data_IF_731284416923
#
_entry.id   IF_731284416923
#
_cell.length_a   1.000
_cell.length_b   1.000
_cell.length_c   1.000
_cell.angle_alpha   90.00
_cell.angle_beta   90.00
_cell.angle_gamma   90.00
#
_symmetry.space_group_name_H-M   'P 1'
#
loop_
_entity.id
_entity.type
_entity.pdbx_description
1 polymer ?
#
# COMPACT_ATOMS: atom_id res chain seq x y z
N UNK A 1 -43.89 -9.95 61.76
CA UNK A 1 -43.71 -9.45 60.14
C UNK A 1 -42.68 -8.38 59.96
N UNK A 2 -41.73 -8.73 60.10
CA UNK A 2 -40.35 -7.96 59.66
C UNK A 2 -40.33 -7.26 58.27
N UNK A 3 -40.56 -5.84 58.03
CA UNK A 3 -40.44 -5.27 56.82
C UNK A 3 -38.88 -5.48 56.01
N UNK A 4 -38.85 -6.06 55.34
CA UNK A 4 -37.39 -6.42 54.78
C UNK A 4 -36.99 -5.37 53.88
N UNK A 5 -37.74 -3.79 54.03
CA UNK A 5 -37.64 -2.45 53.23
C UNK A 5 -36.22 -1.85 53.97
N UNK A 6 -35.93 -2.00 54.98
CA UNK A 6 -34.89 -0.99 55.61
C UNK A 6 -33.63 -1.41 55.88
N UNK A 7 -33.05 -2.54 54.89
CA UNK A 7 -31.56 -3.00 54.92
C UNK A 7 -30.82 -2.74 53.93
N UNK A 8 -31.55 -2.29 52.63
CA UNK A 8 -30.86 -2.26 51.32
C UNK A 8 -30.68 -0.36 51.30
N UNK A 9 -29.19 0.43 51.99
CA UNK A 9 -29.17 1.44 51.57
C UNK A 9 -29.32 1.99 49.41
N UNK A 10 -30.26 3.19 50.04
CA UNK A 10 -30.56 3.69 48.84
C UNK A 10 -29.37 3.89 47.80
N UNK A 11 -28.26 4.05 48.85
CA UNK A 11 -27.23 4.21 47.59
C UNK A 11 -26.54 3.27 46.72
N UNK A 12 -26.89 1.86 47.12
CA UNK A 12 -26.64 0.90 46.32
C UNK A 12 -27.43 0.66 44.98
N UNK A 13 -28.08 0.84 45.02
CA UNK A 13 -29.67 0.81 44.72
C UNK A 13 -29.29 1.51 43.23
N UNK A 14 -28.92 2.87 44.02
CA UNK A 14 -28.49 3.85 42.25
C UNK A 14 -27.19 3.60 41.62
N UNK A 15 -26.73 3.54 42.34
CA UNK A 15 -25.18 2.72 41.83
C UNK A 15 -25.09 1.74 40.47
N UNK A 16 -26.05 0.43 41.04
CA UNK A 16 -25.63 -0.28 40.34
C UNK A 16 -27.22 -0.35 39.13
N UNK A 17 -28.10 0.51 39.43
CA UNK A 17 -29.11 0.98 38.50
C UNK A 17 -28.12 1.89 37.20
N UNK A 18 -27.47 2.87 38.06
CA UNK A 18 -26.62 3.87 36.99
C UNK A 18 -25.37 2.81 36.07
N UNK A 19 -25.01 1.83 36.80
CA UNK A 19 -24.11 0.90 36.06
C UNK A 19 -24.43 0.18 34.62
N UNK A 20 -25.77 -0.25 35.17
CA UNK A 20 -26.73 -1.19 34.07
C UNK A 20 -27.13 -0.30 33.28
N UNK A 21 -27.76 0.70 33.26
CA UNK A 21 -27.87 2.25 32.37
C UNK A 21 -27.31 2.38 31.80
N UNK A 22 -25.80 2.48 32.38
CA UNK A 22 -24.45 2.73 31.30
C UNK A 22 -23.95 1.73 30.64
N UNK A 23 -24.19 0.20 30.63
CA UNK A 23 -24.14 -0.90 30.05
C UNK A 23 -25.36 -0.64 28.52
N UNK A 24 -26.36 -0.75 29.08
CA UNK A 24 -27.02 -0.32 27.83
C UNK A 24 -26.98 0.17 27.22
N UNK A 25 -26.63 1.83 27.58
CA UNK A 25 -26.49 2.57 26.26
C UNK A 25 -25.35 2.51 26.26
N UNK A 26 -24.22 2.18 26.20
CA UNK A 26 -22.82 1.40 25.62
C UNK A 26 -23.11 0.64 24.65
N UNK A 27 -23.69 -0.64 25.01
CA UNK A 27 -24.50 -1.93 23.65
C UNK A 27 -25.63 -1.34 22.35
N UNK A 28 -26.08 -0.18 23.28
CA UNK A 28 -26.92 0.26 22.18
C UNK A 28 -26.07 1.23 21.37
N UNK A 29 -25.23 2.22 21.52
CA UNK A 29 -24.31 2.75 20.86
C UNK A 29 -23.14 2.27 20.00
N UNK A 30 -22.50 0.48 20.88
CA UNK A 30 -22.04 -0.04 19.89
C UNK A 30 -22.68 -0.35 18.62
N UNK A 31 -23.95 -0.88 19.10
CA UNK A 31 -24.94 -1.57 18.10
C UNK A 31 -25.19 -0.50 16.94
N UNK A 32 -25.36 0.83 17.00
CA UNK A 32 -26.02 1.91 15.89
C UNK A 32 -24.65 2.18 15.02
N UNK A 33 -22.99 1.73 15.41
CA UNK A 33 -22.32 1.43 14.63
C UNK A 33 -22.08 0.53 13.84
N UNK A 34 -22.54 -0.47 14.61
CA UNK A 34 -22.44 -1.85 13.39
C UNK A 34 -23.60 -2.05 12.76
N UNK A 35 -24.63 -1.04 12.66
CA UNK A 35 -25.79 -1.15 12.47
C UNK A 35 -25.87 -0.86 10.93
N UNK A 36 -24.68 0.05 10.27
CA UNK A 36 -24.24 0.60 9.09
C UNK A 36 -23.08 -0.02 8.47
N UNK A 37 -22.63 -1.24 9.04
CA UNK A 37 -21.73 -2.14 8.73
C UNK A 37 -22.80 -3.08 7.55
N UNK A 38 -22.71 -2.85 6.00
CA UNK A 38 -23.23 -4.46 5.43
C UNK A 38 -21.83 -5.22 5.14
N UNK A 39 -22.22 -6.43 5.07
CA UNK A 39 -21.20 -7.69 4.44
C UNK A 39 -21.27 -7.55 3.06
N UNK A 40 -19.73 -7.98 3.24
CA UNK A 40 -19.36 -7.50 1.25
C UNK A 40 -19.95 -9.03 0.64
N UNK A 41 -20.69 -10.14 1.27
CA UNK A 41 -21.08 -10.79 0.66
C UNK A 41 -22.52 -11.12 0.83
N UNK A 42 -23.26 -10.09 1.32
CA UNK A 42 -24.60 -9.52 1.29
C UNK A 42 -25.52 -9.52 -0.14
N UNK A 43 -25.90 -10.08 -0.69
CA UNK A 43 -26.31 -10.05 -2.17
C UNK A 43 -26.85 -8.71 -2.55
N UNK A 44 -26.36 -7.87 -3.52
CA UNK A 44 -27.44 -6.32 -3.72
C UNK A 44 -28.20 -6.53 -4.94
N UNK A 45 -27.82 -6.72 -5.74
CA UNK A 45 -28.94 -7.42 -6.70
C UNK A 45 -29.03 -8.97 -7.37
N UNK A 46 -29.60 -9.59 -7.95
CA UNK A 46 -29.53 -10.80 -8.96
C UNK A 46 -28.85 -10.28 -10.44
N UNK A 47 -28.59 -11.29 -10.74
CA UNK A 47 -28.08 -10.90 -12.56
C UNK A 47 -28.82 -11.54 -13.17
N UNK A 48 -29.33 -11.36 -15.02
CA UNK A 48 -29.68 -11.55 -15.72
C UNK A 48 -30.52 -13.41 -15.49
N UNK A 49 -29.18 -13.97 -14.99
CA UNK A 49 -29.26 -15.66 -15.20
C UNK A 49 -29.37 -16.05 -13.88
N UNK A 50 -30.15 -14.99 -12.92
CA UNK A 50 -30.61 -15.57 -11.45
C UNK A 50 -29.46 -16.01 -10.48
N UNK A 51 -28.48 -15.90 -10.68
CA UNK A 51 -27.23 -15.67 -9.70
C UNK A 51 -27.32 -14.43 -8.93
N UNK A 52 -26.86 -14.40 -7.40
CA UNK A 52 -27.12 -13.36 -6.18
C UNK A 52 -25.40 -12.69 -6.91
N UNK A 53 -25.94 -11.57 -7.19
CA UNK A 53 -24.62 -10.09 -7.29
C UNK A 53 -24.43 -10.09 -6.04
N UNK A 54 -23.04 -9.85 -5.42
CA UNK A 54 -22.74 -9.67 -4.35
C UNK A 54 -21.57 -8.37 -4.45
N UNK A 55 -21.52 -7.49 -2.99
CA UNK A 55 -20.96 -6.18 -3.07
C UNK A 55 -19.39 -6.80 -3.78
N UNK A 56 -18.70 -8.06 -3.07
CA UNK A 56 -17.32 -8.52 -3.42
C UNK A 56 -17.41 -8.61 -5.08
N UNK A 57 -18.70 -8.85 -6.13
CA UNK A 57 -18.45 -9.69 -7.15
C UNK A 57 -18.53 -8.18 -7.87
N UNK A 58 -18.75 -6.98 -7.36
CA UNK A 58 -19.06 -5.99 -7.85
C UNK A 58 -17.45 -4.79 -7.77
N UNK A 59 -16.89 -4.99 -6.75
CA UNK A 59 -15.42 -4.85 -6.78
C UNK A 59 -14.58 -5.29 -7.38
N UNK A 60 -14.07 -4.76 -8.85
CA UNK A 60 -13.45 -5.27 -9.73
C UNK A 60 -11.87 -5.21 -9.32
N UNK A 61 -11.29 -6.11 -8.66
CA UNK A 61 -10.10 -6.14 -8.16
C UNK A 61 -8.91 -6.37 -9.47
N UNK A 62 -8.75 -4.93 -9.92
CA UNK A 62 -8.25 -5.29 -11.32
C UNK A 62 -6.94 -5.91 -11.31
N UNK A 63 -6.90 -6.97 -12.17
CA UNK A 63 -5.86 -8.21 -12.58
C UNK A 63 -4.84 -7.90 -12.40
N UNK A 64 -3.95 -7.02 -11.41
CA UNK A 64 -2.64 -6.81 -11.45
C UNK A 64 -1.49 -7.79 -12.17
N UNK A 65 -1.70 -9.49 -12.36
CA UNK A 65 -1.14 -10.26 -12.64
C UNK A 65 -0.32 -10.00 -13.89
N UNK A 66 -0.60 -9.67 -14.57
CA UNK A 66 -0.27 -8.83 -15.95
C UNK A 66 0.49 -8.19 -15.87
N UNK A 67 0.09 -7.14 -15.49
CA UNK A 67 0.96 -5.82 -14.86
C UNK A 67 2.63 -6.13 -14.54
N UNK A 68 2.06 -6.80 -13.29
CA UNK A 68 3.44 -7.08 -12.54
C UNK A 68 4.04 -8.63 -12.94
N UNK A 69 3.94 -9.47 -13.90
CA UNK A 69 4.75 -9.99 -14.66
C UNK A 69 5.31 -9.73 -15.40
N UNK A 70 4.94 -8.21 -16.76
CA UNK A 70 5.54 -7.35 -17.34
C UNK A 70 6.67 -6.74 -16.57
N UNK A 71 6.48 -6.15 -15.55
CA UNK A 71 7.37 -5.22 -14.63
C UNK A 71 8.49 -6.01 -14.23
N UNK A 72 8.24 -7.04 -13.80
CA UNK A 72 9.12 -8.08 -13.31
C UNK A 72 10.25 -8.68 -14.56
N UNK A 73 9.57 -8.53 -15.63
CA UNK A 73 10.56 -9.04 -16.57
C UNK A 73 11.42 -7.51 -17.58
N UNK A 74 10.49 -6.41 -17.21
CA UNK A 74 11.33 -5.48 -17.37
C UNK A 74 12.42 -4.98 -16.55
N UNK A 75 12.35 -5.44 -15.57
CA UNK A 75 13.25 -5.08 -14.58
C UNK A 75 14.35 -5.94 -14.45
N UNK A 76 14.13 -7.44 -14.88
CA UNK A 76 14.89 -8.32 -15.41
C UNK A 76 16.12 -8.17 -16.08
N UNK A 77 15.47 -7.41 -17.16
CA UNK A 77 16.28 -6.61 -18.74
C UNK A 77 16.78 -5.46 -18.02
N UNK A 78 16.93 -4.59 -17.22
CA UNK A 78 17.29 -3.81 -16.87
C UNK A 78 18.41 -3.69 -16.15
N UNK A 79 17.87 -4.72 -15.19
CA UNK A 79 19.38 -5.33 -14.58
C UNK A 79 20.31 -5.78 -15.24
N UNK A 80 20.20 -6.55 -16.56
CA UNK A 80 21.02 -7.36 -17.49
C UNK A 80 21.81 -6.10 -18.11
N UNK A 81 20.90 -5.00 -18.57
CA UNK A 81 21.62 -3.60 -19.52
C UNK A 81 22.41 -2.63 -18.46
N UNK A 82 22.23 -2.67 -17.14
CA UNK A 82 22.96 -2.14 -16.11
C UNK A 82 24.29 -2.35 -16.16
N UNK A 83 24.55 -4.01 -16.53
CA UNK A 83 25.83 -4.80 -16.50
C UNK A 83 26.40 -4.40 -17.86
N UNK A 84 25.81 -4.94 -19.10
CA UNK A 84 26.43 -5.16 -20.30
C UNK A 84 26.50 -3.76 -20.69
N UNK A 85 25.85 -2.61 -20.68
CA UNK A 85 25.32 -1.35 -21.63
C UNK A 85 26.62 0.15 -21.12
N UNK A 86 26.30 -0.26 -20.01
CA UNK A 86 26.79 1.11 -19.10
C UNK A 86 28.38 0.77 -18.59
N UNK A 87 28.99 1.42 -18.73
CA UNK A 87 30.55 1.59 -17.76
C UNK A 87 30.62 1.44 -16.62
N UNK A 88 31.37 1.30 -15.76
CA UNK A 88 31.06 0.91 -14.49
C UNK A 88 30.73 2.83 -13.83
N UNK A 89 31.31 3.76 -13.91
CA UNK A 89 31.25 4.91 -13.52
C UNK A 89 29.22 5.56 -13.85
N UNK A 90 28.89 5.32 -14.80
CA UNK A 90 27.83 5.49 -15.29
C UNK A 90 26.63 4.62 -14.55
N UNK A 91 27.21 3.20 -14.53
CA UNK A 91 26.27 2.00 -13.33
C UNK A 91 26.26 2.81 -12.01
N UNK A 92 27.84 3.01 -11.82
CA UNK A 92 27.77 3.24 -9.88
C UNK A 92 26.46 4.86 -9.72
N UNK A 93 26.64 5.79 -10.75
CA UNK A 93 25.97 7.01 -10.67
C UNK A 93 24.38 6.65 -10.84
N UNK A 94 24.24 5.67 -11.94
CA UNK A 94 22.90 5.08 -12.10
C UNK A 94 22.46 4.63 -10.24
N UNK A 95 22.46 3.41 -10.02
CA UNK A 95 22.33 2.95 -8.73
C UNK A 95 22.25 3.20 -7.92
N UNK A 96 23.56 4.63 -7.74
CA UNK A 96 22.99 5.53 -6.54
C UNK A 96 22.43 6.25 -6.28
N UNK A 97 21.85 6.88 -7.53
CA UNK A 97 20.47 8.09 -8.15
C UNK A 97 18.99 6.95 -7.30
N UNK A 98 18.86 6.08 -8.04
CA UNK A 98 17.78 5.13 -8.72
C UNK A 98 17.64 4.27 -7.23
N UNK A 99 18.49 4.02 -6.38
CA UNK A 99 18.58 2.99 -5.63
C UNK A 99 18.36 1.45 -5.72
N UNK A 100 18.86 0.80 -6.73
CA UNK A 100 19.21 -0.23 -7.80
C UNK A 100 20.27 -0.73 -6.77
N UNK A 101 20.35 -2.23 -7.14
CA UNK A 101 21.37 -2.76 -6.75
C UNK A 101 21.67 -3.21 -4.89
N UNK A 102 20.77 -2.72 -4.12
CA UNK A 102 21.13 -2.58 -2.49
C UNK A 102 21.45 -1.42 -2.14
N UNK A 103 21.75 -0.19 -3.01
CA UNK A 103 21.73 0.97 -2.60
C UNK A 103 20.30 1.52 -2.33
N UNK A 104 20.40 2.90 -1.17
CA UNK A 104 19.77 3.63 -0.83
C UNK A 104 19.53 4.87 -2.35
N UNK A 105 18.71 5.38 -2.44
CA UNK A 105 18.36 6.76 -3.38
C UNK A 105 18.86 7.47 -3.11
N UNK A 106 20.24 8.45 -3.83
CA UNK A 106 20.39 9.41 -3.12
C UNK A 106 20.13 10.36 -4.25
N UNK A 107 19.81 11.85 -3.84
CA UNK A 107 20.34 13.14 -4.81
C UNK A 107 21.33 13.16 -5.26
N UNK A 108 21.59 13.90 -6.61
CA UNK A 108 22.58 13.82 -7.25
C UNK A 108 24.15 14.45 -6.83
N UNK A 109 23.70 16.05 -5.65
CA UNK A 109 24.55 16.50 -4.67
C UNK A 109 25.29 15.56 -3.84
N UNK A 110 24.69 14.20 -3.22
CA UNK A 110 25.20 13.35 -2.33
C UNK A 110 26.29 12.50 -3.36
N UNK A 111 25.58 12.32 -4.30
CA UNK A 111 26.53 11.31 -5.59
C UNK A 111 27.65 11.85 -5.60
N UNK A 112 27.37 12.89 -5.88
CA UNK A 112 28.33 13.69 -6.18
C UNK A 112 29.59 14.20 -5.32
N UNK A 113 28.97 14.25 -4.03
CA UNK A 113 29.99 14.54 -3.33
C UNK A 113 31.19 13.15 -2.94
N UNK A 114 30.38 12.20 -2.68
CA UNK A 114 30.51 10.60 -2.69
C UNK A 114 32.20 10.01 -3.76
N UNK A 115 31.04 10.28 -4.95
CA UNK A 115 32.04 10.41 -6.15
C UNK A 115 34.05 11.41 -6.49
N UNK A 116 33.58 12.22 -5.22
CA UNK A 116 34.60 13.37 -5.72
C UNK A 116 34.55 14.30 -6.90
N UNK A 117 32.94 14.49 -7.78
CA UNK A 117 32.80 15.41 -8.72
C UNK A 117 32.03 16.26 -8.68
N UNK A 118 31.78 17.03 -9.71
CA UNK A 118 30.75 17.92 -9.62
C UNK A 118 29.15 17.74 -10.28
N UNK A 119 28.09 18.28 -9.17
CA UNK A 119 26.95 17.99 -9.43
C UNK A 119 26.82 17.98 -11.09
N UNK A 120 27.26 18.81 -11.75
CA UNK A 120 27.11 19.00 -13.48
C UNK A 120 27.40 17.60 -13.93
N UNK A 121 28.56 17.23 -13.62
CA UNK A 121 28.96 16.36 -14.18
C UNK A 121 28.61 14.85 -13.96
N UNK A 122 28.04 14.65 -12.56
CA UNK A 122 27.14 13.47 -11.83
C UNK A 122 25.88 13.92 -13.49
N UNK A 123 25.23 14.63 -13.55
CA UNK A 123 23.97 15.08 -14.08
C UNK A 123 24.05 15.09 -15.41
N UNK A 124 25.48 15.24 -16.07
CA UNK A 124 25.70 14.77 -17.71
C UNK A 124 25.87 12.97 -17.38
N UNK A 125 26.45 12.65 -16.53
CA UNK A 125 26.95 11.08 -16.58
C UNK A 125 25.45 10.18 -16.57
N UNK A 126 24.55 10.69 -16.08
CA UNK A 126 23.35 9.94 -15.32
C UNK A 126 21.87 10.16 -16.85
N UNK A 127 22.68 11.48 -17.61
CA UNK A 127 21.54 11.80 -18.82
C UNK A 127 22.03 10.72 -19.83
N UNK A 128 23.53 10.93 -19.36
CA UNK A 128 24.16 9.88 -20.81
C UNK A 128 23.54 8.30 -20.52
N UNK A 129 23.83 7.92 -19.17
CA UNK A 129 23.20 6.70 -19.03
C UNK A 129 21.96 6.04 -19.34
N UNK A 130 21.02 7.05 -19.06
CA UNK A 130 19.58 6.66 -19.10
C UNK A 130 19.21 6.77 -20.75
N UNK A 131 19.93 7.73 -21.22
CA UNK A 131 19.65 7.35 -22.71
C UNK A 131 20.16 6.39 -23.55
N UNK A 132 21.81 5.48 -23.00
CA UNK A 132 22.44 4.05 -23.37
C UNK A 132 21.07 3.21 -23.02
N UNK A 133 20.65 2.52 -22.06
CA UNK A 133 19.87 2.36 -21.38
C UNK A 133 17.93 2.11 -22.48
N UNK A 134 17.74 3.50 -22.65
CA UNK A 134 16.35 4.00 -23.52
C UNK A 134 16.87 3.54 -24.80
N UNK A 135 17.94 3.44 -25.30
CA UNK A 135 18.17 2.79 -26.89
C UNK A 135 18.11 1.32 -26.89
N UNK A 136 18.60 0.31 -25.49
CA UNK A 136 18.64 -0.73 -25.85
C UNK A 136 17.43 -1.27 -25.66
N UNK A 137 16.16 -0.84 -24.90
CA UNK A 137 14.92 -0.81 -24.23
C UNK A 137 14.12 -0.94 -25.83
N UNK A 138 14.19 0.34 -26.80
CA UNK A 138 13.76 0.77 -27.97
C UNK A 138 14.28 -0.39 -28.92
N UNK A 139 15.37 -0.70 -29.32
CA UNK A 139 15.72 -1.82 -29.67
C UNK A 139 15.14 -3.30 -29.83
N UNK A 140 14.65 -3.92 -28.18
CA UNK A 140 14.32 -5.48 -28.27
C UNK A 140 13.03 -4.91 -28.01
N UNK A 141 12.03 -3.52 -28.46
CA UNK A 141 11.15 -3.43 -28.60
C UNK A 141 10.53 -3.82 -30.25
N UNK A 142 11.31 -3.11 -31.32
CA UNK A 142 10.95 -3.42 -32.55
C UNK A 142 11.81 -5.16 -33.25
N UNK A 143 12.35 -5.88 -32.35
CA UNK A 143 12.46 -7.13 -32.84
C UNK A 143 11.12 -8.09 -32.23
#
# INVERSE_FOLDING_TARGET
MIAWEKIIPSVHQKRIGGRIANEILMFFRSGKKSAQDVSLSDPIDTDKDGNALTILDTMAVDDTIVESIDLKMKSQRLYRYLQSVLTLREREVVCRRYGLLGFSPQPQRMVAKRLGISRSYVSRIEKKALEKLRQEFEKERQV
#
